data_IF_968161681128
#
_entry.id   IF_968161681128
#
_cell.length_a   1.000
_cell.length_b   1.000
_cell.length_c   1.000
_cell.angle_alpha   90.00
_cell.angle_beta   90.00
_cell.angle_gamma   90.00
#
_symmetry.space_group_name_H-M   'P 1'
#
loop_
_entity.id
_entity.type
_entity.pdbx_description
1 polymer ?
#
# COMPACT_ATOMS: atom_id res chain seq x y z
N UNK A 1 -34.40 -10.60 31.43
CA UNK A 1 -35.06 -10.06 30.65
C UNK A 1 -34.21 -8.24 30.16
N UNK A 2 -33.87 -7.87 31.11
CA UNK A 2 -33.24 -6.41 30.92
C UNK A 2 -31.89 -6.53 30.73
N UNK A 3 -31.00 -7.39 31.17
CA UNK A 3 -30.06 -7.26 30.81
C UNK A 3 -29.08 -8.01 29.50
N UNK A 4 -30.54 -8.60 28.66
CA UNK A 4 -30.39 -9.14 27.28
C UNK A 4 -30.34 -7.86 26.21
N UNK A 5 -31.21 -7.17 26.64
CA UNK A 5 -31.96 -6.05 26.09
C UNK A 5 -30.59 -4.59 25.92
N UNK A 6 -29.57 -4.69 27.19
CA UNK A 6 -28.77 -4.00 27.06
C UNK A 6 -27.44 -4.15 26.06
N UNK A 7 -27.37 -5.51 26.46
CA UNK A 7 -26.36 -6.30 25.42
C UNK A 7 -26.87 -6.00 23.89
N UNK A 8 -27.57 -5.91 23.35
CA UNK A 8 -28.31 -5.99 22.34
C UNK A 8 -27.84 -4.75 21.92
N UNK A 9 -27.86 -3.56 22.35
CA UNK A 9 -28.04 -1.95 22.63
C UNK A 9 -26.94 -1.43 22.54
N UNK A 10 -25.71 -2.39 23.20
CA UNK A 10 -24.63 -1.75 23.64
C UNK A 10 -23.64 -2.30 21.82
N UNK A 11 -23.77 -3.71 21.53
CA UNK A 11 -23.77 -4.18 19.97
C UNK A 11 -24.24 -3.58 18.91
N UNK A 12 -24.94 -3.16 19.23
CA UNK A 12 -25.88 -2.44 17.93
C UNK A 12 -25.17 -0.73 17.84
N UNK A 13 -24.85 0.02 19.10
CA UNK A 13 -23.60 1.06 19.09
C UNK A 13 -22.76 0.68 18.21
N UNK A 14 -22.02 -0.05 18.63
CA UNK A 14 -20.59 -1.07 18.27
C UNK A 14 -20.49 -0.87 16.82
N UNK A 15 -21.55 -2.10 16.04
CA UNK A 15 -22.10 -1.97 14.40
C UNK A 15 -21.91 -0.64 13.85
N UNK A 16 -22.75 0.12 14.77
CA UNK A 16 -23.48 1.77 14.06
C UNK A 16 -21.75 2.62 14.03
N UNK A 17 -20.83 2.37 14.70
CA UNK A 17 -19.74 3.06 15.16
C UNK A 17 -18.49 2.50 14.26
N UNK A 18 -18.58 1.01 14.03
CA UNK A 18 -17.71 0.42 12.96
C UNK A 18 -18.45 1.02 11.38
N UNK A 19 -19.46 1.17 11.20
CA UNK A 19 -20.40 1.21 10.11
C UNK A 19 -20.10 3.02 9.74
N UNK A 20 -20.13 3.81 10.74
CA UNK A 20 -19.53 5.02 10.20
C UNK A 20 -17.84 5.25 10.03
N UNK A 21 -17.01 4.66 10.69
CA UNK A 21 -15.61 4.66 10.19
C UNK A 21 -15.65 4.21 8.97
N UNK A 22 -16.50 3.20 8.92
CA UNK A 22 -15.80 2.54 7.65
C UNK A 22 -16.25 3.31 5.97
N UNK A 23 -17.33 3.96 6.46
CA UNK A 23 -18.12 4.93 5.63
C UNK A 23 -17.38 6.37 5.51
N UNK A 24 -16.65 6.83 6.53
CA UNK A 24 -15.59 7.63 6.68
C UNK A 24 -14.13 7.93 5.72
N UNK A 25 -14.05 6.42 6.22
CA UNK A 25 -12.48 5.81 5.34
C UNK A 25 -12.90 5.55 4.03
N UNK A 26 -14.30 5.42 3.64
CA UNK A 26 -14.80 5.15 2.59
C UNK A 26 -14.60 6.14 1.35
N UNK A 27 -15.48 7.52 1.99
CA UNK A 27 -15.08 8.99 1.44
C UNK A 27 -14.04 9.45 1.44
N UNK A 28 -13.00 9.21 2.46
CA UNK A 28 -11.78 9.54 2.41
C UNK A 28 -10.78 8.76 1.25
N UNK A 29 -10.87 7.80 1.05
CA UNK A 29 -10.16 6.98 0.10
C UNK A 29 -10.84 6.97 -1.61
N UNK A 30 -12.13 7.44 -1.52
CA UNK A 30 -12.81 7.05 -2.66
C UNK A 30 -11.90 7.33 -4.08
N UNK A 31 -11.18 7.99 -4.25
CA UNK A 31 -10.01 8.07 -5.57
C UNK A 31 -9.36 6.76 -5.58
N UNK A 32 -9.01 6.07 -4.49
CA UNK A 32 -8.88 4.59 -4.59
C UNK A 32 -8.98 3.97 -5.18
N UNK A 33 -10.79 4.00 -5.03
CA UNK A 33 -11.54 2.73 -6.28
C UNK A 33 -11.68 3.51 -6.93
N UNK A 34 -11.40 4.50 -7.82
CA UNK A 34 -10.93 5.34 -9.31
C UNK A 34 -10.51 4.68 -9.91
N UNK A 35 -9.46 4.13 -9.21
CA UNK A 35 -7.78 3.87 -9.73
C UNK A 35 -7.16 5.21 -9.80
N UNK A 36 -7.19 6.21 -8.79
CA UNK A 36 -6.34 7.31 -8.99
C UNK A 36 -5.12 6.75 -7.28
N UNK A 37 -3.85 7.63 -7.91
CA UNK A 37 -3.15 6.97 -6.97
C UNK A 37 -2.82 8.39 -5.71
N UNK A 38 -3.19 8.01 -4.82
CA UNK A 38 -2.90 8.85 -3.61
C UNK A 38 -1.54 9.13 -3.25
N UNK A 39 -1.20 10.58 -4.30
CA UNK A 39 -0.19 11.17 -3.99
C UNK A 39 -0.50 12.93 -3.67
N UNK A 40 0.73 13.42 -2.92
CA UNK A 40 0.86 14.25 -2.51
C UNK A 40 0.77 16.15 -3.93
N UNK A 41 0.23 16.37 -4.10
CA UNK A 41 -0.02 17.30 -4.50
C UNK A 41 1.09 18.88 -5.13
N UNK A 42 2.46 17.72 -5.08
CA UNK A 42 3.51 18.86 -5.47
C UNK A 42 3.77 18.93 -6.91
N UNK A 43 3.35 18.73 -7.78
CA UNK A 43 3.11 18.32 -9.29
C UNK A 43 3.74 17.45 -9.77
N UNK A 44 3.80 16.20 -9.18
CA UNK A 44 4.37 14.97 -9.79
C UNK A 44 5.81 14.68 -9.10
N UNK A 45 6.20 15.71 -7.97
CA UNK A 45 7.84 16.32 -7.60
C UNK A 45 8.16 14.92 -6.21
N UNK A 46 7.67 13.59 -6.27
CA UNK A 46 7.85 13.43 -5.29
C UNK A 46 8.47 12.14 -5.08
N UNK A 47 8.59 11.64 -4.03
CA UNK A 47 9.19 10.13 -4.04
C UNK A 47 8.74 8.95 -4.05
N UNK A 48 7.60 9.03 -4.35
CA UNK A 48 6.28 7.63 -5.04
C UNK A 48 6.93 7.99 -6.52
N UNK A 49 6.88 9.15 -6.96
CA UNK A 49 7.12 9.02 -8.80
C UNK A 49 8.59 8.80 -9.39
N UNK A 50 9.69 9.38 -8.38
CA UNK A 50 10.77 9.05 -9.27
C UNK A 50 11.43 8.25 -8.34
N UNK A 51 11.12 7.98 -6.90
CA UNK A 51 12.07 7.11 -6.50
C UNK A 51 11.14 5.58 -6.34
N UNK A 52 9.81 5.41 -5.38
CA UNK A 52 9.29 4.85 -5.81
C UNK A 52 8.61 3.35 -6.45
N UNK A 53 8.29 4.30 -7.45
CA UNK A 53 7.55 3.38 -8.26
C UNK A 53 8.13 3.07 -9.35
N UNK A 54 9.34 3.69 -9.69
CA UNK A 54 10.57 3.01 -11.08
C UNK A 54 10.71 2.01 -10.20
N UNK A 55 11.48 2.21 -8.44
CA UNK A 55 12.20 0.85 -7.78
C UNK A 55 11.37 -0.40 -7.76
N UNK A 56 9.80 -0.53 -7.38
CA UNK A 56 9.03 -1.01 -7.22
C UNK A 56 9.10 -2.14 -8.98
N UNK A 57 8.63 -1.32 -9.58
CA UNK A 57 8.85 -1.86 -10.88
C UNK A 57 9.76 -2.46 -11.39
N UNK A 58 11.38 -2.10 -11.23
CA UNK A 58 12.52 -3.20 -11.40
C UNK A 58 12.42 -4.40 -10.79
N UNK A 59 12.35 -4.11 -9.32
CA UNK A 59 11.90 -5.10 -8.35
C UNK A 59 10.63 -6.00 -8.60
N UNK A 60 9.80 -5.77 -8.99
CA UNK A 60 8.75 -6.88 -9.51
C UNK A 60 9.64 -7.96 -10.89
N UNK A 61 9.93 -7.07 -11.78
CA UNK A 61 10.42 -7.51 -12.93
C UNK A 61 11.31 -8.73 -12.76
N UNK A 62 12.02 -8.30 -11.60
CA UNK A 62 13.23 -9.01 -11.19
C UNK A 62 12.86 -10.16 -10.80
N UNK A 63 11.99 -10.28 -9.81
CA UNK A 63 11.39 -11.07 -9.07
C UNK A 63 10.29 -12.37 -10.00
N UNK A 64 9.54 -11.57 -11.08
CA UNK A 64 9.05 -12.46 -12.21
C UNK A 64 10.23 -13.37 -13.27
N UNK A 65 10.83 -13.11 -13.04
CA UNK A 65 12.67 -13.45 -13.74
C UNK A 65 13.54 -14.89 -13.14
N UNK A 66 12.62 -14.75 -11.26
CA UNK A 66 13.48 -15.97 -10.55
C UNK A 66 14.75 -14.92 -9.38
N UNK A 67 14.67 -13.86 -10.09
CA UNK A 67 15.95 -13.39 -9.56
C UNK A 67 15.49 -12.16 -8.17
N UNK A 68 16.59 -11.67 -7.64
CA UNK A 68 16.42 -10.84 -6.62
C UNK A 68 17.00 -9.53 -7.14
N UNK A 69 16.07 -8.32 -7.09
CA UNK A 69 17.22 -6.83 -7.59
C UNK A 69 17.75 -6.11 -6.60
N UNK A 70 19.13 -6.66 -6.33
CA UNK A 70 20.11 -6.29 -5.30
C UNK A 70 20.72 -4.67 -5.21
N UNK A 71 20.62 -4.54 -6.93
CA UNK A 71 21.44 -3.34 -7.10
C UNK A 71 20.61 -2.66 -8.30
N UNK A 72 19.91 -1.28 -7.75
CA UNK A 72 19.00 -0.82 -9.82
C UNK A 72 20.32 0.17 -9.90
N UNK A 73 21.12 0.34 -11.07
CA UNK A 73 21.96 0.55 -12.03
C UNK A 73 21.19 2.25 -12.48
N UNK A 74 19.91 1.99 -12.81
CA UNK A 74 19.17 3.56 -13.05
C UNK A 74 19.43 4.99 -12.05
N UNK A 75 19.38 5.00 -11.20
CA UNK A 75 19.11 5.30 -10.29
C UNK A 75 20.55 5.98 -9.62
N UNK A 76 21.00 7.35 -9.65
CA UNK A 76 21.83 8.03 -8.99
C UNK A 76 23.34 7.51 -9.16
N UNK A 77 23.15 6.91 -10.57
CA UNK A 77 24.35 5.98 -11.14
C UNK A 77 24.84 4.95 -10.93
N UNK A 78 24.03 4.41 -9.82
CA UNK A 78 23.70 2.55 -9.11
C UNK A 78 22.98 3.07 -8.06
N UNK A 79 22.11 1.81 -7.14
CA UNK A 79 21.77 2.20 -6.06
C UNK A 79 21.45 0.87 -4.85
N UNK A 80 21.69 0.13 -4.12
CA UNK A 80 21.60 -0.48 -3.30
C UNK A 80 20.44 -0.65 -3.06
N UNK A 81 20.05 -1.66 -3.44
CA UNK A 81 18.13 -1.69 -3.33
C UNK A 81 17.72 -2.46 -1.88
N UNK A 82 18.98 -3.47 -1.14
CA UNK A 82 18.55 -4.03 -0.40
C UNK A 82 19.75 -3.15 1.16
N UNK A 83 19.98 -2.56 0.74
CA UNK A 83 20.42 -1.22 1.79
C UNK A 83 19.53 -0.21 2.45
N UNK A 84 19.18 0.59 1.29
CA UNK A 84 17.44 0.97 1.47
C UNK A 84 16.33 0.33 2.16
N UNK A 85 16.42 0.73 3.35
CA UNK A 85 15.15 0.34 3.93
C UNK A 85 13.82 0.74 4.25
N UNK A 86 13.28 1.76 3.33
CA UNK A 86 12.00 2.61 3.09
C UNK A 86 11.53 1.79 1.90
N UNK A 87 11.77 1.01 1.00
CA UNK A 87 11.08 0.02 -0.04
C UNK A 87 10.41 -1.50 0.34
N UNK A 88 10.80 -1.72 2.01
CA UNK A 88 9.87 -2.92 1.95
C UNK A 88 10.09 -4.35 1.41
N UNK A 89 11.37 -4.26 0.38
CA UNK A 89 11.45 -5.27 -0.51
C UNK A 89 11.38 -6.60 -0.14
N UNK A 90 11.55 -7.34 1.15
CA UNK A 90 11.59 -8.68 1.61
C UNK A 90 10.56 -8.67 2.49
N UNK A 91 9.71 -7.63 2.54
CA UNK A 91 8.51 -8.08 3.48
C UNK A 91 7.44 -8.74 2.65
N UNK A 92 6.63 -10.03 3.02
CA UNK A 92 6.21 -10.95 1.98
C UNK A 92 5.21 -10.66 1.55
N UNK A 93 4.60 -9.85 1.91
CA UNK A 93 3.21 -9.53 1.01
C UNK A 93 3.48 -8.84 -0.39
N UNK A 94 4.61 -7.87 0.07
CA UNK A 94 5.00 -7.13 -0.86
C UNK A 94 5.63 -8.11 -2.18
N UNK A 95 6.14 -9.06 -1.23
CA UNK A 95 7.22 -10.13 -2.89
C UNK A 95 5.86 -11.24 -3.10
N UNK A 96 4.77 -11.41 -2.49
CA UNK A 96 3.68 -12.32 -3.15
C UNK A 96 3.33 -11.61 -3.80
N UNK A 97 2.37 -10.11 -3.96
CA UNK A 97 1.91 -9.28 -4.77
C UNK A 97 2.62 -8.88 -6.12
N UNK A 98 4.25 -8.17 -5.87
CA UNK A 98 4.90 -7.79 -7.11
C UNK A 98 5.27 -9.23 -7.74
N UNK A 99 5.05 -10.45 -6.97
CA UNK A 99 5.32 -11.67 -8.03
C UNK A 99 3.76 -12.21 -8.91
N UNK A 100 2.89 -11.85 -8.50
CA UNK A 100 1.70 -12.21 -9.01
C UNK A 100 1.61 -10.78 -10.45
N UNK A 101 1.04 -9.52 -9.74
CA UNK A 101 0.60 -8.67 -10.49
C UNK A 101 1.04 -8.21 -10.95
N UNK A 102 1.02 -7.56 -12.55
CA UNK A 102 1.78 -6.22 -13.22
C UNK A 102 1.50 -5.27 -12.73
N UNK A 103 2.72 -4.32 -12.95
CA UNK A 103 2.58 -3.08 -12.90
C UNK A 103 2.45 -2.30 -13.60
#
# INVERSE_FOLDING_TARGET
>A
MTEHISKNIRLLYHIIAVLIIAFAVCIVFRGFFSGEIIAHSDGGNNDLTYFNIPTMYHYAEALKQGTVLQWNPYIYGGFPIFAEGQGSFLYPVNVLLYSIFDF
#
